data_IF_525593509217
#
_entry.id   IF_525593509217
#
_cell.length_a   1.000
_cell.length_b   1.000
_cell.length_c   1.000
_cell.angle_alpha   90.00
_cell.angle_beta   90.00
_cell.angle_gamma   90.00
#
_symmetry.space_group_name_H-M   'P 1'
#
loop_
_entity.id
_entity.type
_entity.pdbx_description
1 polymer ?
#
# COMPACT_ATOMS: atom_id res chain seq x y z
N UNK A 1 19.95 -21.84 -2.83
CA UNK A 1 18.74 -22.13 -2.62
C UNK A 1 17.97 -22.89 -2.96
N UNK A 2 17.22 -24.02 -2.09
CA UNK A 2 16.50 -25.11 -2.89
C UNK A 2 15.00 -24.45 -3.08
N UNK A 3 14.52 -24.50 -4.14
CA UNK A 3 13.45 -24.64 -4.76
C UNK A 3 12.58 -25.34 -4.30
N UNK A 4 11.58 -25.05 -3.15
CA UNK A 4 10.47 -26.02 -2.48
C UNK A 4 9.98 -26.38 -3.72
N UNK A 5 9.95 -27.98 -4.23
CA UNK A 5 9.18 -28.56 -5.04
C UNK A 5 7.57 -28.50 -4.48
N UNK A 6 6.77 -28.24 -5.73
CA UNK A 6 5.29 -27.93 -4.44
C UNK A 6 5.08 -29.86 -4.27
N UNK A 7 4.32 -29.66 -3.52
CA UNK A 7 3.38 -30.77 -2.96
C UNK A 7 2.64 -31.55 -3.41
N UNK A 8 2.55 -33.09 -4.06
CA UNK A 8 1.64 -34.14 -4.54
C UNK A 8 0.34 -33.20 -4.68
N UNK A 9 -0.26 -32.78 -5.89
CA UNK A 9 -1.37 -31.73 -6.04
C UNK A 9 -1.25 -30.33 -5.56
N UNK A 10 0.05 -29.43 -5.57
CA UNK A 10 0.28 -28.41 -5.51
C UNK A 10 -0.26 -27.45 -6.76
N UNK A 11 0.14 -26.23 -6.56
CA UNK A 11 0.08 -25.42 -8.06
C UNK A 11 1.76 -25.54 -8.73
N UNK A 12 1.65 -25.36 -10.20
CA UNK A 12 2.77 -25.76 -10.74
C UNK A 12 3.43 -24.26 -11.21
N UNK A 13 2.51 -22.80 -11.04
CA UNK A 13 3.17 -21.82 -11.70
C UNK A 13 2.40 -20.51 -11.23
N UNK A 14 2.35 -19.69 -11.16
CA UNK A 14 1.43 -18.72 -10.24
C UNK A 14 1.44 -17.40 -11.80
N UNK A 15 0.61 -16.85 -11.70
CA UNK A 15 0.03 -15.96 -12.33
C UNK A 15 -0.57 -14.57 -11.97
N UNK A 16 0.60 -13.50 -12.35
CA UNK A 16 0.03 -12.26 -11.45
C UNK A 16 -0.77 -11.59 -12.23
N UNK A 17 -1.99 -10.80 -12.06
CA UNK A 17 -3.24 -10.14 -12.91
C UNK A 17 -2.56 -9.04 -12.57
N UNK A 18 -2.51 -8.13 -13.92
CA UNK A 18 -2.49 -6.59 -13.33
C UNK A 18 -3.51 -6.20 -14.95
N UNK A 19 -3.18 -4.56 -14.75
CA UNK A 19 -5.00 -4.00 -15.90
C UNK A 19 -4.17 -3.92 -16.99
N UNK A 20 -2.53 -3.80 -17.12
CA UNK A 20 -1.84 -3.51 -17.84
C UNK A 20 -0.50 -3.15 -17.52
N UNK A 21 0.76 -2.85 -18.59
CA UNK A 21 2.09 -1.83 -18.07
C UNK A 21 2.38 -0.51 -18.34
N UNK A 22 1.64 -0.33 -19.45
CA UNK A 22 1.42 0.63 -20.35
C UNK A 22 1.88 2.52 -19.27
N UNK A 23 2.04 3.43 -19.72
CA UNK A 23 2.15 4.54 -18.67
C UNK A 23 1.20 4.67 -17.78
N UNK A 24 -0.39 4.84 -18.73
CA UNK A 24 -1.10 5.19 -18.10
C UNK A 24 -1.68 4.33 -16.76
N UNK A 25 -1.37 3.18 -16.50
CA UNK A 25 -1.09 2.47 -15.33
C UNK A 25 -0.14 2.65 -14.07
N UNK A 26 1.06 3.53 -14.75
CA UNK A 26 2.13 3.86 -13.75
C UNK A 26 1.49 4.12 -12.45
N UNK A 27 1.29 3.59 -11.65
CA UNK A 27 1.39 4.11 -9.76
C UNK A 27 2.12 2.92 -8.75
N UNK A 28 2.38 2.95 -7.97
CA UNK A 28 2.82 2.50 -7.00
C UNK A 28 1.99 0.81 -6.42
N UNK A 29 1.04 1.30 -6.91
CA UNK A 29 0.03 -0.11 -6.90
C UNK A 29 0.73 -1.50 -8.06
N UNK A 30 1.08 -0.75 -9.41
CA UNK A 30 1.29 -1.33 -10.49
C UNK A 30 2.60 -1.99 -9.96
N UNK A 31 3.33 -0.63 -9.21
CA UNK A 31 5.16 -0.78 -8.72
C UNK A 31 4.93 -2.73 -7.83
N UNK A 32 4.05 -2.28 -6.97
CA UNK A 32 4.22 -3.63 -6.55
C UNK A 32 3.63 -5.06 -6.88
N UNK A 33 2.50 -5.11 -7.62
CA UNK A 33 2.17 -6.59 -8.54
C UNK A 33 3.43 -6.43 -9.34
N UNK A 34 3.97 -6.04 -10.03
CA UNK A 34 5.47 -6.15 -10.76
C UNK A 34 6.70 -6.89 -9.68
N UNK A 35 6.58 -5.96 -8.05
CA UNK A 35 7.27 -6.67 -7.61
C UNK A 35 7.05 -8.19 -7.20
N UNK A 36 5.58 -8.35 -6.77
CA UNK A 36 4.86 -9.41 -6.21
C UNK A 36 5.53 -10.33 -7.26
N UNK A 37 5.68 -9.88 -8.40
CA UNK A 37 5.75 -11.22 -9.55
C UNK A 37 6.72 -11.55 -9.75
N UNK A 38 8.00 -10.26 -9.73
CA UNK A 38 9.52 -10.71 -9.77
C UNK A 38 10.03 -11.99 -8.71
N UNK A 39 9.29 -11.20 -7.50
CA UNK A 39 9.50 -12.35 -6.21
C UNK A 39 8.83 -13.55 -5.95
N UNK A 40 7.90 -13.59 -6.15
CA UNK A 40 7.30 -15.12 -6.67
C UNK A 40 8.38 -15.74 -7.76
N UNK A 41 8.64 -15.34 -8.64
CA UNK A 41 9.54 -16.12 -9.40
C UNK A 41 10.57 -16.57 -8.89
N UNK A 42 10.98 -16.32 -8.17
CA UNK A 42 12.10 -16.79 -7.69
C UNK A 42 11.80 -17.99 -6.57
N UNK A 43 10.54 -18.46 -6.55
CA UNK A 43 9.71 -19.00 -5.40
C UNK A 43 9.08 -20.15 -6.14
N UNK A 44 8.44 -19.93 -7.13
CA UNK A 44 7.94 -20.75 -8.46
C UNK A 44 8.25 -20.24 -10.05
N UNK A 45 7.87 -20.69 -11.33
CA UNK A 45 7.53 -20.11 -12.06
C UNK A 45 6.17 -19.31 -12.44
N UNK A 46 7.00 -17.97 -12.50
CA UNK A 46 5.43 -16.78 -12.53
C UNK A 46 5.64 -15.77 -13.34
N UNK A 47 4.55 -15.56 -13.76
CA UNK A 47 4.41 -14.84 -15.58
C UNK A 47 3.09 -13.43 -14.59
N UNK A 48 3.39 -12.87 -15.63
CA UNK A 48 2.50 -11.71 -15.57
C UNK A 48 1.57 -11.48 -16.68
N UNK A 49 0.37 -11.03 -16.37
CA UNK A 49 -0.65 -11.15 -17.35
C UNK A 49 -1.73 -9.78 -17.44
N UNK A 50 -1.81 -9.55 -18.36
CA UNK A 50 -2.11 -8.33 -18.43
C UNK A 50 -4.13 -8.43 -18.91
N UNK A 51 -5.22 -7.63 -18.09
CA UNK A 51 -6.68 -7.88 -18.74
C UNK A 51 -7.20 -6.55 -18.97
N UNK A 52 -6.49 -5.31 -19.30
CA UNK A 52 -7.16 -4.63 -19.94
C UNK A 52 -6.99 -3.93 -20.98
N UNK A 53 -5.41 -4.18 -21.39
CA UNK A 53 -4.20 -3.48 -22.22
C UNK A 53 -3.38 -4.99 -22.79
N UNK A 54 -3.56 -5.22 -23.67
CA UNK A 54 -2.58 -5.95 -24.51
C UNK A 54 -1.26 -5.64 -24.63
N UNK A 55 -0.16 -6.30 -24.59
CA UNK A 55 0.97 -6.18 -24.55
C UNK A 55 1.89 -7.23 -24.93
N UNK A 56 2.86 -6.61 -26.24
CA UNK A 56 3.70 -8.08 -26.66
C UNK A 56 4.55 -8.15 -26.14
N UNK A 57 4.93 -8.46 -24.16
CA UNK A 57 5.58 -8.63 -23.40
C UNK A 57 5.10 -9.56 -22.33
N UNK A 58 3.66 -9.27 -21.80
CA UNK A 58 2.87 -10.20 -21.40
C UNK A 58 1.44 -10.66 -21.88
N UNK A 59 0.92 -12.27 -21.70
CA UNK A 59 0.11 -12.69 -22.57
C UNK A 59 -1.40 -11.73 -21.71
N UNK A 60 -2.42 -11.94 -22.80
CA UNK A 60 -3.37 -11.42 -22.65
C UNK A 60 -4.48 -12.33 -21.62
N UNK A 61 -5.23 -11.95 -20.69
CA UNK A 61 -5.94 -13.17 -19.63
C UNK A 61 -7.01 -13.81 -20.94
N UNK A 62 -8.04 -12.99 -21.75
CA UNK A 62 -8.49 -13.68 -22.33
C UNK A 62 -8.07 -15.26 -23.62
N UNK A 63 -7.04 -14.83 -24.28
CA UNK A 63 -6.14 -15.38 -24.71
C UNK A 63 -5.64 -16.56 -24.00
N UNK A 64 -5.44 -16.67 -22.73
CA UNK A 64 -5.06 -17.60 -21.96
C UNK A 64 -5.72 -18.40 -21.68
N UNK A 65 -7.38 -17.85 -21.16
CA UNK A 65 -8.70 -18.60 -21.19
C UNK A 65 -8.92 -19.49 -22.02
N UNK A 66 -8.90 -18.93 -23.26
CA UNK A 66 -9.55 -19.90 -24.01
C UNK A 66 -8.31 -21.08 -24.78
N UNK A 67 -7.48 -20.86 -24.61
CA UNK A 67 -6.18 -21.44 -25.19
C UNK A 67 -5.92 -23.07 -24.05
N UNK A 68 -6.35 -22.61 -22.58
CA UNK A 68 -6.38 -23.27 -21.85
C UNK A 68 -7.30 -24.62 -22.14
N UNK A 69 -8.91 -24.22 -22.43
CA UNK A 69 -9.87 -24.90 -22.08
C UNK A 69 -10.68 -24.92 -20.91
N UNK A 70 -9.76 -25.77 -20.40
CA UNK A 70 -9.87 -26.40 -18.76
C UNK A 70 -8.88 -26.07 -17.86
N UNK A 71 -9.80 -25.68 -16.52
CA UNK A 71 -8.31 -24.83 -15.40
C UNK A 71 -7.40 -25.92 -15.60
N UNK A 72 -6.45 -25.43 -15.30
CA UNK A 72 -4.29 -25.51 -15.39
C UNK A 72 -4.42 -25.30 -13.95
N UNK A 73 -3.35 -26.29 -13.27
CA UNK A 73 -2.57 -26.40 -12.00
C UNK A 73 -1.77 -24.67 -11.82
N UNK A 74 -1.82 -23.73 -12.46
CA UNK A 74 -1.96 -22.82 -12.26
C UNK A 74 -2.51 -21.77 -11.33
N UNK A 75 -1.68 -20.88 -10.08
CA UNK A 75 -2.33 -20.42 -8.98
C UNK A 75 -2.61 -18.82 -9.59
N UNK A 76 -3.50 -18.14 -9.83
CA UNK A 76 -4.15 -16.46 -9.98
C UNK A 76 -3.56 -15.76 -9.04
N UNK A 77 -2.99 -14.58 -9.17
CA UNK A 77 -2.95 -13.87 -8.17
C UNK A 77 -3.90 -12.81 -8.39
N UNK A 78 -4.77 -12.16 -7.91
CA UNK A 78 -5.45 -10.72 -8.35
C UNK A 78 -5.57 -9.92 -7.37
N UNK A 79 -5.53 -8.56 -7.77
CA UNK A 79 -4.99 -7.41 -6.71
C UNK A 79 -5.67 -6.20 -7.26
N UNK A 80 -6.34 -5.81 -8.02
CA UNK A 80 -6.36 -4.50 -8.23
C UNK A 80 -8.38 -4.35 -8.00
N UNK A 81 -8.10 -4.01 -6.42
CA UNK A 81 -9.15 -3.80 -5.75
C UNK A 81 -11.33 -3.81 -6.91
N UNK A 82 -11.33 -2.79 -7.28
CA UNK A 82 -12.14 -2.32 -8.19
C UNK A 82 -12.65 -3.42 -9.54
N UNK A 83 -11.08 -4.40 -9.66
CA UNK A 83 -11.72 -4.98 -10.85
C UNK A 83 -12.14 -6.22 -10.27
N UNK A 84 -11.48 -6.83 -8.89
CA UNK A 84 -11.31 -8.02 -8.06
C UNK A 84 -13.07 -8.65 -8.97
N UNK A 85 -14.18 -8.36 -8.25
CA UNK A 85 -15.55 -9.24 -8.46
C UNK A 85 -15.15 -9.62 -10.24
N UNK A 86 -14.61 -8.85 -11.08
CA UNK A 86 -14.81 -8.78 -12.35
C UNK A 86 -14.04 -10.02 -12.81
N UNK A 87 -12.42 -9.49 -12.15
CA UNK A 87 -11.08 -10.75 -12.13
C UNK A 87 -12.00 -11.93 -11.95
N UNK A 88 -12.59 -12.15 -10.65
CA UNK A 88 -12.97 -13.48 -10.35
C UNK A 88 -14.40 -14.53 -10.93
N UNK A 89 -14.95 -13.54 -11.87
CA UNK A 89 -15.89 -14.06 -12.65
C UNK A 89 -15.34 -14.78 -13.86
N UNK A 90 -14.12 -13.95 -14.08
CA UNK A 90 -13.69 -14.47 -15.76
C UNK A 90 -12.70 -15.40 -14.99
N UNK A 91 -12.15 -15.85 -13.93
CA UNK A 91 -11.41 -17.26 -13.12
C UNK A 91 -12.06 -17.99 -12.54
N UNK A 92 -13.74 -18.11 -12.99
CA UNK A 92 -14.63 -19.12 -11.95
C UNK A 92 -13.98 -20.96 -12.80
N UNK A 93 -13.73 -20.98 -11.61
CA UNK A 93 -13.21 -23.09 -11.59
C UNK A 93 -11.64 -22.56 -11.88
N UNK A 94 -10.91 -21.66 -11.33
CA UNK A 94 -9.84 -21.90 -11.39
C UNK A 94 -8.94 -21.50 -9.98
N UNK A 95 -7.99 -21.55 -9.44
CA UNK A 95 -7.73 -21.50 -8.58
C UNK A 95 -7.26 -19.97 -8.73
N UNK A 96 -7.84 -19.27 -7.28
CA UNK A 96 -7.61 -18.00 -7.04
C UNK A 96 -7.03 -17.54 -5.74
N UNK A 97 -5.67 -16.76 -5.71
CA UNK A 97 -5.67 -15.98 -4.31
C UNK A 97 -6.11 -14.65 -4.51
N UNK A 98 -6.63 -13.63 -3.63
CA UNK A 98 -6.89 -12.39 -3.56
C UNK A 98 -5.97 -11.58 -2.68
N UNK A 99 -4.79 -10.61 -3.30
CA UNK A 99 -3.70 -10.16 -2.41
C UNK A 99 -4.61 -9.13 -2.17
N UNK A 100 -4.78 -8.65 -1.24
CA UNK A 100 -5.63 -7.33 -0.62
C UNK A 100 -5.24 -6.16 0.02
N UNK A 101 -4.61 -5.12 -0.98
CA UNK A 101 -3.88 -4.02 -0.94
C UNK A 101 -4.98 -2.78 -0.26
N UNK A 102 -5.98 -2.64 -0.15
CA UNK A 102 -6.25 -1.45 1.07
C UNK A 102 -8.12 -2.46 1.45
N UNK A 103 -8.70 -1.65 1.93
CA UNK A 103 -9.96 -1.72 2.19
C UNK A 103 -11.02 -1.01 2.16
N UNK A 104 -12.45 -1.07 1.79
CA UNK A 104 -13.04 -0.14 1.44
C UNK A 104 -13.78 -0.36 -0.38
N UNK A 105 -13.41 -1.01 -0.89
CA UNK A 105 -13.78 -1.22 -2.60
C UNK A 105 -15.65 -1.78 -2.61
N UNK A 106 -15.96 -2.00 -1.47
CA UNK A 106 -17.12 -2.42 -1.85
C UNK A 106 -18.28 -3.74 -2.11
N UNK A 107 -16.99 -4.32 -2.46
CA UNK A 107 -17.78 -5.93 -2.32
C UNK A 107 -17.13 -6.91 -1.54
N UNK A 108 -17.78 -8.10 -1.81
CA UNK A 108 -17.89 -9.22 -0.50
C UNK A 108 -17.12 -10.54 -1.59
N UNK A 109 -16.29 -11.28 -1.01
CA UNK A 109 -15.79 -12.51 -1.43
C UNK A 109 -16.24 -13.64 -1.68
N UNK A 110 -16.42 -14.54 -2.36
CA UNK A 110 -17.06 -15.55 -2.24
C UNK A 110 -16.14 -16.47 -1.15
N UNK A 111 -17.13 -17.37 -0.42
CA UNK A 111 -16.22 -18.62 0.08
C UNK A 111 -15.34 -19.23 -0.84
N UNK A 112 -14.14 -19.30 0.38
CA UNK A 112 -12.83 -20.74 -0.43
C UNK A 112 -11.83 -19.62 -1.41
N UNK A 113 -12.05 -18.35 -1.26
CA UNK A 113 -11.02 -17.55 -2.10
C UNK A 113 -10.29 -17.31 -1.03
N UNK A 114 -8.86 -17.66 -0.92
CA UNK A 114 -7.75 -16.81 0.23
C UNK A 114 -7.67 -15.44 0.08
N UNK A 115 -7.32 -14.93 1.23
CA UNK A 115 -6.74 -13.52 1.22
C UNK A 115 -5.42 -13.73 1.94
N UNK A 116 -4.37 -12.64 0.69
CA UNK A 116 -3.34 -11.89 1.29
C UNK A 116 -3.38 -10.43 1.26
N UNK A 117 -3.44 -10.59 2.87
CA UNK A 117 -3.89 -9.27 3.12
C UNK A 117 -2.16 -8.16 3.19
N UNK A 118 -1.91 -7.32 3.23
CA UNK A 118 -0.64 -6.20 2.75
C UNK A 118 -0.26 -5.91 4.30
N UNK A 119 -1.42 -5.65 5.09
CA UNK A 119 -1.43 -4.81 6.45
C UNK A 119 -2.29 -5.42 7.47
N UNK A 120 -2.72 -5.53 9.00
CA UNK A 120 -3.46 -5.75 9.82
C UNK A 120 -4.49 -5.26 9.83
N UNK A 121 -4.23 -3.88 9.49
CA UNK A 121 -6.44 -2.99 9.15
C UNK A 121 -6.47 -3.64 8.34
N UNK A 122 -6.00 -4.39 6.42
CA UNK A 122 -6.50 -5.13 5.96
C UNK A 122 -7.10 -5.92 6.47
N UNK A 123 -6.23 -6.71 7.03
CA UNK A 123 -6.60 -8.48 7.48
C UNK A 123 -7.72 -8.54 8.19
N UNK A 124 -7.91 -7.25 9.16
CA UNK A 124 -9.06 -6.81 10.33
C UNK A 124 -10.03 -6.97 9.53
N UNK A 125 -10.46 -6.28 8.18
CA UNK A 125 -11.70 -5.36 7.65
C UNK A 125 -11.98 -6.97 6.63
N UNK A 126 -10.67 -7.87 6.11
CA UNK A 126 -11.41 -9.08 5.47
C UNK A 126 -11.89 -9.94 6.54
N UNK A 127 -11.10 -10.05 7.58
CA UNK A 127 -11.42 -11.06 8.89
C UNK A 127 -13.18 -10.71 8.92
N UNK A 128 -13.92 -9.74 9.01
CA UNK A 128 -15.20 -9.53 8.96
C UNK A 128 -15.77 -9.33 7.93
N UNK A 129 -15.07 -9.35 6.83
CA UNK A 129 -16.04 -9.30 5.18
C UNK A 129 -16.41 -10.87 4.55
N UNK A 130 -14.92 -11.40 5.26
CA UNK A 130 -14.52 -12.67 4.17
C UNK A 130 -14.71 -14.12 5.51
N UNK A 131 -15.67 -13.95 6.65
CA UNK A 131 -15.36 -15.42 7.39
C UNK A 131 -14.84 -16.63 7.10
N UNK A 132 -15.61 -16.62 5.82
CA UNK A 132 -15.52 -18.46 5.39
C UNK A 132 -14.25 -18.32 4.46
N UNK A 133 -12.97 -17.37 4.31
CA UNK A 133 -11.73 -17.56 3.71
C UNK A 133 -10.76 -17.73 4.32
N UNK A 134 -9.88 -18.43 4.18
CA UNK A 134 -8.19 -18.33 4.70
C UNK A 134 -7.79 -16.92 4.37
N UNK A 135 -7.48 -16.70 5.58
CA UNK A 135 -7.00 -15.52 6.02
C UNK A 135 -5.18 -15.44 6.00
N UNK A 136 -4.34 -14.68 5.56
CA UNK A 136 -2.64 -14.50 5.43
C UNK A 136 -2.31 -12.83 5.62
N UNK A 137 -1.40 -12.98 6.06
CA UNK A 137 -0.72 -11.47 6.27
C UNK A 137 0.82 -11.18 5.71
N UNK A 138 1.15 -10.81 4.48
CA UNK A 138 2.28 -10.36 4.21
C UNK A 138 2.68 -9.22 3.69
N UNK A 139 3.29 -8.57 4.60
CA UNK A 139 3.50 -6.78 4.11
C UNK A 139 4.35 -6.50 2.84
N UNK A 140 3.92 -5.52 2.51
CA UNK A 140 4.82 -5.21 1.03
C UNK A 140 6.34 -4.76 1.42
N UNK A 141 7.15 -5.36 0.45
CA UNK A 141 8.73 -5.19 0.90
C UNK A 141 8.55 -3.94 0.20
N UNK A 142 9.83 -3.29 0.86
CA UNK A 142 10.55 -2.18 0.16
C UNK A 142 11.65 -2.71 -0.89
N UNK A 143 11.54 -2.31 -2.19
CA UNK A 143 12.56 -2.07 -3.20
C UNK A 143 14.13 -2.16 -2.46
N UNK A 144 14.92 -2.93 -2.86
CA UNK A 144 16.43 -3.08 -2.67
C UNK A 144 16.90 -1.71 -2.76
N UNK A 145 16.97 -0.80 -3.69
CA UNK A 145 17.31 0.12 -3.93
C UNK A 145 16.92 1.53 -2.99
N UNK A 146 16.31 1.28 -1.70
CA UNK A 146 16.04 2.09 -0.77
C UNK A 146 16.51 1.51 0.22
N UNK A 147 16.87 0.56 0.37
CA UNK A 147 17.90 -0.26 1.98
C UNK A 147 19.19 0.12 1.24
N UNK A 148 19.75 0.07 -0.43
CA UNK A 148 20.86 -0.03 -0.77
C UNK A 148 21.69 1.70 -0.68
N UNK A 149 20.97 2.25 -1.07
CA UNK A 149 20.88 4.13 -1.02
C UNK A 149 20.39 4.90 -0.57
N UNK A 150 19.54 4.49 0.29
CA UNK A 150 19.15 5.22 1.32
C UNK A 150 20.45 5.74 2.52
N UNK A 151 20.18 7.23 2.15
CA UNK A 151 20.96 7.90 3.50
C UNK A 151 20.91 8.05 4.81
N UNK A 152 20.81 6.63 5.76
CA UNK A 152 20.36 6.91 7.03
C UNK A 152 21.29 6.59 7.80
N UNK A 153 21.28 7.75 8.65
CA UNK A 153 22.01 6.94 10.12
C UNK A 153 22.74 5.12 10.25
N UNK A 154 23.73 5.31 9.72
CA UNK A 154 24.14 3.82 10.48
C UNK A 154 24.45 3.60 11.97
N UNK A 155 24.92 2.73 12.66
CA UNK A 155 25.14 2.33 14.14
C UNK A 155 26.58 2.90 13.98
N UNK A 156 27.55 1.88 13.16
CA UNK A 156 28.67 2.75 13.00
C UNK A 156 29.06 4.14 12.08
N UNK A 157 28.00 4.54 12.39
CA UNK A 157 28.10 6.34 11.54
C UNK A 157 27.77 7.54 12.56
N UNK A 158 28.42 8.10 13.19
CA UNK A 158 28.36 8.77 14.29
C UNK A 158 28.19 10.57 13.49
N UNK A 159 28.96 10.12 12.35
CA UNK A 159 28.50 11.77 11.31
C UNK A 159 27.66 11.96 10.58
N UNK A 160 26.47 12.96 10.89
CA UNK A 160 25.20 13.28 10.47
C UNK A 160 25.27 13.47 9.12
N UNK A 161 24.61 13.00 8.24
CA UNK A 161 24.56 13.44 6.89
C UNK A 161 24.71 14.67 6.62
N UNK A 162 25.28 15.65 6.34
CA UNK A 162 24.80 17.19 6.73
C UNK A 162 24.68 18.03 6.43
N UNK A 163 24.66 17.72 4.33
CA UNK A 163 23.82 18.78 3.72
C UNK A 163 22.33 18.15 2.67
N UNK A 164 21.63 18.66 3.40
CA UNK A 164 20.10 18.03 3.39
C UNK A 164 19.84 19.19 2.44
N UNK A 165 19.32 20.13 1.52
CA UNK A 165 18.87 21.07 0.84
C UNK A 165 17.38 21.52 1.19
N UNK A 166 16.65 20.15 1.18
CA UNK A 166 15.25 20.18 1.77
C UNK A 166 14.87 19.86 2.96
N UNK A 167 14.52 21.28 3.90
CA UNK A 167 14.15 21.20 4.95
C UNK A 167 12.92 20.22 5.06
N UNK A 168 11.89 20.40 4.43
CA UNK A 168 10.43 19.71 4.41
C UNK A 168 10.40 19.25 3.17
N UNK A 169 9.59 17.89 3.14
CA UNK A 169 9.46 17.31 2.10
C UNK A 169 7.95 16.82 1.84
N UNK A 170 7.07 17.09 0.84
CA UNK A 170 5.73 16.67 1.06
C UNK A 170 5.16 16.36 -0.74
N UNK A 171 4.33 15.14 -0.37
CA UNK A 171 4.15 14.41 -2.02
C UNK A 171 2.06 15.34 -1.55
N UNK A 172 2.06 15.59 -2.89
CA UNK A 172 1.16 16.44 -2.53
C UNK A 172 -0.19 15.26 -2.94
N UNK A 173 -0.16 14.27 -3.74
CA UNK A 173 -0.91 13.13 -4.07
C UNK A 173 -1.37 12.32 -2.67
N UNK A 174 -1.09 12.36 -1.87
CA UNK A 174 -1.24 11.52 -0.61
C UNK A 174 -0.89 12.79 1.03
N UNK A 175 -1.60 13.94 0.50
CA UNK A 175 -1.11 15.01 1.81
C UNK A 175 -2.98 15.53 2.00
N UNK A 176 -3.44 15.82 3.21
CA UNK A 176 -4.66 16.45 3.49
C UNK A 176 -4.49 17.80 3.11
N UNK A 177 -6.01 18.64 3.09
CA UNK A 177 -5.69 19.96 3.02
C UNK A 177 -5.44 20.52 3.91
N UNK A 178 -5.09 19.93 5.03
CA UNK A 178 -4.16 20.58 6.13
C UNK A 178 -2.90 20.91 6.01
N UNK A 179 -2.42 19.97 5.74
CA UNK A 179 -0.86 19.86 5.37
C UNK A 179 -0.91 20.70 4.13
N UNK A 180 -1.31 20.57 3.10
CA UNK A 180 -0.99 21.55 1.96
C UNK A 180 -1.39 23.17 2.13
N UNK A 181 -2.72 23.33 2.57
CA UNK A 181 -3.14 24.78 2.65
C UNK A 181 -3.33 25.81 3.89
N UNK A 182 -2.47 24.78 5.19
CA UNK A 182 -2.21 25.55 5.96
C UNK A 182 -0.71 25.23 6.70
N UNK A 183 -0.52 24.30 7.10
CA UNK A 183 0.99 23.83 7.59
C UNK A 183 1.91 24.36 6.08
N UNK A 184 2.13 23.81 5.32
CA UNK A 184 3.13 23.92 3.96
C UNK A 184 3.30 25.62 4.36
N UNK A 185 2.19 26.55 3.71
CA UNK A 185 2.16 27.46 3.51
C UNK A 185 3.17 28.77 4.90
N UNK A 186 2.70 27.89 6.02
CA UNK A 186 3.61 28.29 7.33
C UNK A 186 4.54 28.18 7.53
N UNK A 187 5.35 26.85 7.44
CA UNK A 187 6.81 26.56 7.31
C UNK A 187 6.94 27.43 6.14
N UNK A 188 7.09 27.52 5.21
CA UNK A 188 7.53 28.22 4.19
C UNK A 188 7.26 29.81 4.44
N UNK A 189 6.29 30.62 4.98
CA UNK A 189 6.39 31.93 5.69
C UNK A 189 7.62 31.70 6.93
N UNK A 190 8.22 30.82 7.60
CA UNK A 190 9.02 30.79 8.84
C UNK A 190 10.54 30.78 7.73
N UNK A 191 10.52 30.79 6.37
CA UNK A 191 11.72 30.89 5.77
C UNK A 191 12.46 29.18 5.64
N UNK A 192 11.61 28.20 6.04
CA UNK A 192 11.83 27.14 5.47
C UNK A 192 11.91 26.31 3.96
N UNK A 193 12.87 25.78 3.50
CA UNK A 193 12.78 25.16 1.82
C UNK A 193 12.21 24.08 2.29
N UNK A 194 10.75 24.04 1.49
CA UNK A 194 9.46 23.06 1.41
C UNK A 194 9.50 22.92 0.00
N UNK A 195 9.66 21.34 -0.39
CA UNK A 195 9.29 21.02 -1.29
C UNK A 195 7.66 19.99 -1.71
N UNK A 196 7.54 20.51 -2.42
CA UNK A 196 5.81 20.15 -2.49
C UNK A 196 5.67 19.46 -4.01
N UNK A 197 6.24 17.84 -3.79
CA UNK A 197 6.78 16.78 -5.07
C UNK A 197 4.99 16.62 -5.19
N UNK A 198 5.26 16.90 -6.98
CA UNK A 198 3.73 16.76 -7.45
C UNK A 198 4.43 16.29 -8.95
N UNK A 199 3.49 14.93 -9.52
CA UNK A 199 3.77 14.35 -10.88
C UNK A 199 5.35 13.45 -10.62
N UNK A 200 5.48 12.85 -11.72
CA UNK A 200 6.75 11.96 -11.81
C UNK A 200 7.90 12.17 -10.96
N UNK A 201 8.58 11.69 -10.75
CA UNK A 201 10.24 11.77 -10.10
C UNK A 201 10.86 10.35 -10.43
N UNK A 202 12.11 10.50 -11.35
CA UNK A 202 12.51 9.44 -11.75
C UNK A 202 13.54 8.75 -10.91
N UNK A 203 14.21 9.60 -9.62
CA UNK A 203 15.05 9.12 -8.82
C UNK A 203 13.97 9.59 -7.35
N UNK A 204 13.43 9.09 -6.84
CA UNK A 204 13.04 9.29 -5.27
C UNK A 204 13.86 9.05 -4.30
N UNK A 205 14.81 8.45 -4.08
CA UNK A 205 15.83 7.84 -3.27
C UNK A 205 16.51 8.92 -3.43
N UNK A 206 17.10 9.81 -4.60
CA UNK A 206 18.16 10.97 -4.22
C UNK A 206 16.99 12.07 -3.83
N UNK A 207 15.62 11.91 -4.10
CA UNK A 207 15.16 13.05 -3.40
C UNK A 207 14.98 13.26 -1.49
N UNK A 208 14.34 12.30 -1.84
CA UNK A 208 14.72 11.31 -0.32
C UNK A 208 15.66 11.39 0.90
N UNK A 209 16.94 11.67 -0.28
CA UNK A 209 18.04 11.30 0.68
C UNK A 209 18.78 13.03 1.03
N UNK A 210 17.72 14.00 0.18
CA UNK A 210 18.23 15.41 -0.19
C UNK A 210 17.40 15.95 1.36
N UNK A 211 16.35 15.34 1.49
CA UNK A 211 14.96 15.80 2.93
C UNK A 211 15.80 15.43 4.06
N UNK A 212 14.82 16.24 5.30
CA UNK A 212 15.53 16.38 6.55
C UNK A 212 14.24 15.89 6.93
N UNK A 213 13.07 16.41 6.40
CA UNK A 213 11.08 15.39 7.14
C UNK A 213 10.37 15.69 6.28
N UNK A 214 10.16 14.57 6.20
CA UNK A 214 9.35 14.03 5.52
C UNK A 214 7.63 14.26 6.38
N UNK A 215 6.84 15.26 5.83
CA UNK A 215 5.23 14.63 6.11
C UNK A 215 3.89 13.78 5.43
N UNK A 216 4.01 13.76 5.79
CA UNK A 216 2.96 12.10 5.42
C UNK A 216 1.50 12.31 6.10
N UNK A 217 0.35 13.05 5.15
CA UNK A 217 -0.85 12.59 6.34
C UNK A 217 -2.24 12.19 4.88
N UNK A 218 -2.13 10.68 5.17
CA UNK A 218 -2.93 10.56 4.29
C UNK A 218 -4.43 10.01 4.52
N UNK A 219 -4.58 10.60 5.37
CA UNK A 219 -6.05 9.92 5.92
C UNK A 219 -7.10 10.42 5.06
N UNK A 220 -7.36 11.54 5.08
CA UNK A 220 -8.42 12.72 4.01
C UNK A 220 -8.13 12.10 2.92
N UNK A 221 -6.98 11.93 1.85
CA UNK A 221 -6.80 11.30 1.13
C UNK A 221 -7.82 10.07 0.65
N UNK A 222 -7.54 9.16 1.37
CA UNK A 222 -7.93 7.78 1.25
C UNK A 222 -9.89 8.05 1.69
N UNK A 223 -9.83 8.39 2.64
CA UNK A 223 -11.59 8.85 2.87
C UNK A 223 -12.00 9.87 1.75
N UNK A 224 -11.71 10.40 0.86
CA UNK A 224 -11.79 10.68 -0.42
C UNK A 224 -12.36 10.37 -1.38
N UNK A 225 -11.46 9.12 -1.09
CA UNK A 225 -11.61 7.45 -2.29
C UNK A 225 -11.85 6.64 -1.91
N UNK A 226 -13.19 6.58 -0.17
CA UNK A 226 -13.53 5.31 -0.23
C UNK A 226 -12.92 4.11 0.29
N UNK A 227 -11.58 4.51 0.44
CA UNK A 227 -10.89 3.26 0.50
C UNK A 227 -10.24 3.71 1.84
N UNK A 228 -8.79 2.76 2.32
CA UNK A 228 -7.95 2.63 3.38
C UNK A 228 -6.19 3.02 2.77
N UNK A 229 -5.42 3.92 3.78
CA UNK A 229 -4.36 3.60 3.16
C UNK A 229 -3.64 1.93 3.30
N UNK A 230 -3.52 0.83 2.70
CA UNK A 230 -3.13 -0.38 2.36
C UNK A 230 -2.03 -0.74 3.03
N UNK A 231 -0.96 -0.18 3.02
CA UNK A 231 0.48 -0.46 3.58
C UNK A 231 1.22 0.59 4.14
N UNK A 232 1.49 1.49 2.93
CA UNK A 232 2.26 2.88 3.70
C UNK A 232 3.64 2.72 3.30
N UNK A 233 4.01 2.46 2.04
CA UNK A 233 5.27 2.56 2.05
C UNK A 233 6.25 3.43 2.20
N UNK A 234 5.65 4.30 1.66
CA UNK A 234 6.45 6.07 1.42
C UNK A 234 7.02 6.89 2.57
N UNK A 235 6.51 6.47 4.06
CA UNK A 235 6.83 6.60 5.18
C UNK A 235 8.29 5.81 5.37
N UNK A 236 8.77 4.69 5.09
CA UNK A 236 9.55 3.73 5.07
C UNK A 236 10.70 4.08 4.42
N UNK A 237 10.14 4.48 3.14
CA UNK A 237 11.03 4.79 2.07
C UNK A 237 11.54 6.05 3.03
N UNK A 238 10.99 6.94 3.30
CA UNK A 238 11.43 8.30 3.81
C UNK A 238 12.73 7.88 5.00
N UNK A 239 12.08 6.94 5.92
CA UNK A 239 13.28 6.05 7.14
C UNK A 239 14.48 5.62 6.29
N UNK A 240 14.26 4.52 5.28
CA UNK A 240 15.34 4.23 4.76
C UNK A 240 16.11 5.84 4.21
N UNK A 241 16.06 6.63 3.80
CA UNK A 241 16.75 7.34 3.57
C UNK A 241 16.88 8.38 4.88
N UNK A 242 16.63 8.13 6.09
CA UNK A 242 17.15 8.63 7.18
C UNK A 242 16.06 10.21 7.34
N UNK A 243 15.17 10.33 6.68
CA UNK A 243 14.00 11.47 7.03
C UNK A 243 13.44 11.24 8.32
N UNK A 244 13.22 12.51 9.24
CA UNK A 244 12.36 12.64 10.21
C UNK A 244 10.75 12.19 9.61
N UNK A 245 10.25 11.54 9.97
CA UNK A 245 8.67 11.20 9.48
C UNK A 245 7.35 11.92 10.22
N UNK A 246 6.93 12.65 9.72
CA UNK A 246 5.73 13.16 10.41
C UNK A 246 4.21 12.66 9.66
N UNK A 247 3.50 12.22 10.29
CA UNK A 247 2.31 11.51 9.73
C UNK A 247 0.78 11.50 10.37
N UNK A 248 0.10 11.27 9.67
CA UNK A 248 -1.07 10.33 10.74
C UNK A 248 -0.89 9.17 11.02
N UNK A 249 -1.57 8.78 12.24
CA UNK A 249 -0.87 7.11 12.67
C UNK A 249 -3.03 7.01 12.18
N UNK A 250 -3.17 6.40 10.83
CA UNK A 250 -4.26 5.90 10.80
C UNK A 250 -4.44 4.67 9.72
N UNK A 251 -5.17 3.23 9.82
CA UNK A 251 -5.15 2.10 9.04
C UNK A 251 -3.99 1.56 9.25
N UNK A 252 -3.40 1.57 8.41
CA UNK A 252 -2.16 0.83 7.93
C UNK A 252 -0.56 0.87 8.36
N UNK A 253 -0.97 2.38 8.68
CA UNK A 253 0.32 2.80 8.83
C UNK A 253 0.52 2.66 10.39
N UNK A 254 -0.45 2.23 11.16
CA UNK A 254 -0.09 1.88 12.78
C UNK A 254 0.27 0.33 12.85
N UNK A 255 0.87 0.02 11.83
CA UNK A 255 1.77 -1.16 11.57
C UNK A 255 2.85 -1.22 11.83
N UNK A 256 3.34 0.63 11.03
CA UNK A 256 4.94 0.60 11.11
C UNK A 256 5.00 1.59 11.90
N UNK A 257 4.23 2.94 12.01
CA UNK A 257 4.74 4.06 12.94
C UNK A 257 3.78 3.61 14.77
N UNK A 258 4.62 4.44 14.88
CA UNK A 258 4.61 4.26 16.38
C UNK A 258 4.78 5.57 16.85
N UNK A 259 4.04 6.45 17.90
CA UNK A 259 4.00 7.73 18.00
C UNK A 259 5.58 7.92 19.02
N UNK A 260 6.54 8.92 18.42
CA UNK A 260 7.46 8.99 19.17
C UNK A 260 8.33 8.16 19.39
N UNK A 261 8.34 6.87 18.58
CA UNK A 261 9.36 6.05 18.40
C UNK A 261 10.34 5.52 17.26
N UNK A 262 8.36 5.74 16.12
CA UNK A 262 9.69 5.73 14.78
C UNK A 262 8.80 6.81 13.63
N UNK A 263 8.30 7.55 14.43
CA UNK A 263 7.47 8.25 13.65
C UNK A 263 6.63 9.90 14.41
N UNK A 264 5.98 10.92 13.95
CA UNK A 264 5.77 12.04 14.98
C UNK A 264 4.24 12.23 14.18
N UNK A 265 3.85 12.53 15.10
CA UNK A 265 1.97 12.53 14.57
C UNK A 265 1.91 14.44 14.35
N UNK A 266 1.45 14.31 13.18
CA UNK A 266 0.66 15.98 12.49
C UNK A 266 -0.13 16.27 13.00
N UNK A 267 -1.13 17.07 13.60
CA UNK A 267 -2.34 17.56 14.13
C UNK A 267 -2.55 17.55 15.17
N UNK A 268 -1.55 17.36 15.78
CA UNK A 268 -1.44 17.02 17.43
C UNK A 268 -1.07 18.28 18.33
N UNK A 269 -1.99 18.75 18.76
CA UNK A 269 -2.71 20.33 18.94
C UNK A 269 -3.16 21.49 18.12
N UNK A 270 -2.53 22.29 17.96
CA UNK A 270 -2.58 23.63 17.25
C UNK A 270 -1.67 23.44 16.05
N UNK A 271 -1.73 24.70 14.74
CA UNK A 271 -0.87 24.84 13.56
C UNK A 271 0.57 24.99 14.55
N UNK A 272 0.39 26.27 15.74
CA UNK A 272 1.34 26.88 16.02
C UNK A 272 2.31 25.22 16.81
N UNK A 273 1.79 24.74 17.32
CA UNK A 273 2.46 23.11 17.76
C UNK A 273 3.15 22.34 16.39
N UNK A 274 2.32 22.00 15.62
CA UNK A 274 3.10 21.69 14.29
C UNK A 274 3.98 22.29 13.81
N UNK A 275 4.06 23.54 13.81
CA UNK A 275 5.27 24.68 12.90
C UNK A 275 6.20 24.32 14.43
N UNK A 276 6.07 24.71 15.66
CA UNK A 276 7.47 24.34 16.32
C UNK A 276 7.88 22.96 16.25
N UNK A 277 7.29 21.68 16.48
CA UNK A 277 7.92 20.21 15.90
C UNK A 277 8.82 20.15 14.81
N UNK A 278 7.82 20.27 13.88
CA UNK A 278 8.54 20.28 12.44
C UNK A 278 9.58 21.08 12.18
N UNK A 279 10.16 22.68 12.54
CA UNK A 279 11.20 23.40 12.81
C UNK A 279 11.97 23.13 13.63
N UNK A 280 11.87 22.43 14.66
CA UNK A 280 12.72 21.54 15.96
C UNK A 280 13.46 20.51 15.23
N UNK A 281 12.82 19.49 14.73
CA UNK A 281 12.98 18.92 13.57
C UNK A 281 13.82 19.04 12.63
N UNK A 282 14.19 20.20 11.71
CA UNK A 282 14.40 20.13 10.73
C UNK A 282 15.89 21.19 11.29
N UNK A 283 15.92 21.81 12.61
CA UNK A 283 17.01 22.18 13.18
C UNK A 283 18.15 21.14 13.57
N UNK A 284 17.34 19.98 14.04
CA UNK A 284 18.43 19.03 14.90
C UNK A 284 17.56 17.42 14.53
N UNK A 285 17.96 17.32 12.71
CA UNK A 285 16.96 16.17 13.19
C UNK A 285 17.44 14.56 13.67
N UNK A 286 18.47 14.32 14.36
CA UNK A 286 19.09 13.50 14.88
C UNK A 286 18.26 13.12 16.30
N UNK A 287 18.06 14.32 16.64
CA UNK A 287 16.93 13.91 17.94
C UNK A 287 15.77 13.55 18.09
N UNK A 288 15.50 13.70 16.23
CA UNK A 288 13.69 13.16 16.11
C UNK A 288 14.13 12.13 15.20
N UNK A 289 15.11 11.56 15.18
CA UNK A 289 15.15 10.26 14.57
C UNK A 289 14.88 9.11 15.06
N UNK A 290 14.01 7.98 14.50
CA UNK A 290 14.37 6.79 15.22
C UNK A 290 16.05 6.23 15.62
N UNK A 291 15.82 5.38 17.25
CA UNK A 291 17.30 4.95 16.95
C UNK A 291 17.61 4.04 15.96
N UNK A 292 19.18 3.72 15.86
CA UNK A 292 19.23 3.04 14.39
C UNK A 292 18.97 1.38 14.61
N UNK A 293 18.60 0.88 15.92
CA UNK A 293 18.77 -0.36 15.90
C UNK A 293 17.11 -0.36 15.67
N UNK A 294 16.05 0.44 16.22
CA UNK A 294 14.79 0.57 15.73
C UNK A 294 14.59 0.71 14.03
N UNK A 295 15.34 1.14 13.31
CA UNK A 295 15.44 1.78 11.95
C UNK A 295 15.41 0.23 10.92
N UNK A 296 16.63 -0.41 11.62
CA UNK A 296 17.34 -1.53 11.48
C UNK A 296 16.15 -2.67 10.84
N UNK A 297 15.73 -3.19 12.69
CA UNK A 297 14.60 -3.76 12.50
C UNK A 297 13.36 -3.93 11.80
N UNK A 298 13.14 -2.57 11.98
CA UNK A 298 11.44 -2.29 10.83
C UNK A 298 12.04 -2.37 9.12
N UNK A 299 13.05 -1.80 9.10
CA UNK A 299 13.57 -2.11 7.44
C UNK A 299 13.87 -3.54 7.28
N UNK A 300 14.44 -4.37 7.78
CA UNK A 300 14.55 -5.78 8.02
C UNK A 300 13.61 -6.35 7.64
N UNK A 301 12.88 -5.92 8.66
CA UNK A 301 11.08 -6.68 8.33
C UNK A 301 10.01 -6.51 7.12
N UNK A 302 10.74 -4.86 6.94
CA UNK A 302 10.04 -4.67 5.08
C UNK A 302 11.64 -5.27 4.26
N UNK A 303 11.61 -5.92 4.32
CA UNK A 303 12.91 -6.54 3.39
C UNK A 303 12.54 -7.73 2.26
N UNK A 304 12.79 -7.35 0.85
CA UNK A 304 12.12 -8.44 -0.01
C UNK A 304 12.82 -10.17 0.26
N UNK A 305 14.21 -10.48 0.99
CA UNK A 305 14.00 -11.50 2.07
C UNK A 305 12.95 -12.24 2.64
N UNK A 306 12.26 -10.83 3.86
CA UNK A 306 11.74 -11.70 4.39
C UNK A 306 9.96 -11.78 3.94
N UNK A 307 9.55 -10.90 2.92
CA UNK A 307 8.49 -11.32 2.11
C UNK A 307 8.45 -12.63 1.31
N UNK A 308 9.63 -12.77 0.83
CA UNK A 308 9.93 -13.88 -0.09
C UNK A 308 9.55 -15.42 1.04
N UNK A 309 10.10 -15.22 2.39
CA UNK A 309 10.00 -16.33 3.40
C UNK A 309 8.38 -16.22 4.10
N UNK A 310 7.58 -15.10 4.04
CA UNK A 310 5.83 -14.95 4.12
C UNK A 310 5.53 -15.45 3.11
N UNK A 311 5.72 -15.59 2.20
CA UNK A 311 4.78 -16.00 1.13
C UNK A 311 5.44 -17.33 0.79
N UNK A 312 6.55 -17.96 1.04
CA UNK A 312 6.44 -19.09 0.97
C UNK A 312 5.49 -19.99 1.72
N UNK A 313 5.67 -19.33 3.10
CA UNK A 313 4.83 -20.56 3.86
C UNK A 313 3.41 -20.55 3.68
N UNK A 314 2.90 -18.70 3.07
CA UNK A 314 1.59 -18.83 2.17
C UNK A 314 1.54 -19.85 1.25
N UNK A 315 2.14 -20.10 0.60
CA UNK A 315 1.98 -21.10 -1.08
C UNK A 315 1.83 -22.45 -0.31
N UNK A 316 2.96 -22.97 0.71
CA UNK A 316 2.50 -24.33 1.14
C UNK A 316 1.28 -24.30 1.57
N UNK A 317 0.57 -23.07 2.72
CA UNK A 317 -0.51 -23.33 2.70
C UNK A 317 -1.61 -23.65 1.96
N UNK A 318 -1.58 -23.21 1.09
CA UNK A 318 -2.42 -22.88 -0.20
C UNK A 318 -2.57 -23.86 -1.22
N UNK A 319 -0.87 -24.87 -1.21
CA UNK A 319 -1.30 -26.00 -1.87
C UNK A 319 -2.15 -27.05 -1.45
N UNK A 320 -1.70 -27.16 0.44
CA UNK A 320 -2.13 -28.07 0.92
C UNK A 320 -4.02 -27.77 1.08
N UNK A 321 -4.38 -26.60 1.09
CA UNK A 321 -5.84 -26.34 0.77
C UNK A 321 -6.39 -26.36 -0.18
N UNK A 322 -5.54 -26.18 -1.43
CA UNK A 322 -5.97 -27.13 -3.15
C UNK A 322 -6.23 -28.52 -3.05
N UNK A 323 -5.01 -29.45 -2.14
CA UNK A 323 -4.71 -31.30 -1.97
C UNK A 323 -5.75 -31.48 -1.37
N UNK A 324 -6.66 -30.68 -0.45
CA UNK A 324 -7.81 -30.75 -0.12
C UNK A 324 -9.40 -30.37 -0.30
N UNK A 325 -9.07 -30.10 -1.93
CA UNK A 325 -10.07 -29.77 -2.49
C UNK A 325 -11.28 -28.38 -2.25
N UNK A 326 -10.49 -27.08 -0.96
CA UNK A 326 -10.95 -26.38 -0.09
C UNK A 326 -10.74 -25.14 -0.61
N UNK A 327 -10.11 -25.39 -2.25
CA UNK A 327 -9.75 -23.93 -2.79
C UNK A 327 -10.17 -24.13 -3.92
N UNK A 328 -10.84 -22.86 -4.90
CA UNK A 328 -11.96 -22.29 -5.99
C UNK A 328 -12.88 -22.04 -5.57
N UNK A 329 -13.45 -20.79 -6.88
CA UNK A 329 -14.57 -20.30 -6.80
C UNK A 329 -15.47 -21.59 -6.92
N UNK A 330 -15.81 -22.20 -6.13
CA UNK A 330 -17.07 -23.05 -6.49
C UNK A 330 -18.21 -22.30 -7.17
N UNK A 331 -19.41 -23.17 -7.53
CA UNK A 331 -20.49 -22.33 -8.20
C UNK A 331 -21.38 -21.29 -7.10
N UNK A 332 -20.39 -21.12 -6.25
CA UNK A 332 -20.97 -19.91 -5.54
C UNK A 332 -21.30 -18.96 -6.31
N UNK A 333 -22.32 -17.82 -6.37
CA UNK A 333 -22.86 -16.37 -6.93
C UNK A 333 -21.56 -15.78 -6.50
N UNK A 334 -20.92 -15.41 -7.93
CA UNK A 334 -20.11 -14.16 -7.58
C UNK A 334 -20.93 -13.09 -7.63
N UNK A 335 -20.36 -12.32 -6.38
CA UNK A 335 -21.32 -11.54 -5.84
C UNK A 335 -21.18 -9.62 -6.78
N UNK A 336 -22.21 -9.10 -6.89
CA UNK A 336 -22.22 -8.30 -7.79
C UNK A 336 -21.41 -7.44 -7.77
N UNK A 337 -20.33 -7.10 -7.80
CA UNK A 337 -19.94 -5.82 -7.95
C UNK A 337 -20.90 -4.03 -7.80
N UNK A 338 -20.68 -3.50 -6.92
CA UNK A 338 -21.50 -2.30 -7.07
C UNK A 338 -20.96 -1.31 -7.97
N UNK A 339 -22.22 -1.24 -9.17
CA UNK A 339 -21.30 -0.37 -10.40
C UNK A 339 -20.37 0.80 -9.74
N UNK A 340 -19.70 1.27 -10.56
CA UNK A 340 -18.29 1.86 -10.37
C UNK A 340 -19.75 2.90 -9.96
N UNK A 341 -20.55 3.86 -11.00
CA UNK A 341 -21.88 4.57 -10.84
C UNK A 341 -22.23 4.94 -9.54
N UNK A 342 -23.01 3.42 -8.86
CA UNK A 342 -23.07 3.44 -7.52
C UNK A 342 -22.18 3.84 -6.77
N UNK A 343 -21.04 3.50 -6.45
CA UNK A 343 -20.30 4.37 -5.45
C UNK A 343 -20.05 5.48 -5.27
N UNK A 344 -20.27 6.14 -7.03
CA UNK A 344 -19.06 7.47 -7.54
C UNK A 344 -20.54 8.33 -7.00
N UNK A 345 -22.14 7.57 -6.75
CA UNK A 345 -23.10 8.09 -6.41
C UNK A 345 -23.11 8.43 -4.92
N UNK A 346 -22.90 7.35 -4.12
CA UNK A 346 -23.08 7.79 -2.80
C UNK A 346 -21.92 7.92 -2.07
N UNK A 347 -20.35 8.54 -2.95
CA UNK A 347 -19.54 9.74 -2.37
C UNK A 347 -19.70 10.71 -2.62
N UNK A 348 -20.77 11.15 -3.84
CA UNK A 348 -21.01 12.18 -4.44
C UNK A 348 -22.29 12.44 -3.10
N UNK A 349 -23.21 11.84 -2.85
CA UNK A 349 -24.21 11.90 -1.87
C UNK A 349 -23.62 12.53 -0.50
N UNK A 350 -23.05 11.74 -0.29
CA UNK A 350 -22.48 12.17 1.17
C UNK A 350 -21.36 13.06 1.16
N UNK A 351 -20.67 13.71 0.52
CA UNK A 351 -20.32 14.86 -0.17
C UNK A 351 -21.14 16.34 -0.09
N UNK A 352 -22.24 16.08 -0.66
CA UNK A 352 -23.64 17.13 -0.55
C UNK A 352 -24.21 17.17 1.03
N UNK A 353 -24.15 15.69 1.63
CA UNK A 353 -24.37 15.50 3.11
C UNK A 353 -23.75 16.60 3.99
N UNK A 354 -22.26 16.28 3.64
CA UNK A 354 -21.35 16.62 4.53
C UNK A 354 -21.74 18.43 4.29
N UNK A 355 -22.07 19.06 3.03
CA UNK A 355 -22.01 20.17 2.56
C UNK A 355 -22.98 20.67 3.33
N UNK A 356 -24.33 20.44 3.12
CA UNK A 356 -25.51 20.50 3.94
C UNK A 356 -24.98 20.50 5.58
N UNK A 357 -24.73 19.72 6.14
CA UNK A 357 -24.64 19.73 7.68
C UNK A 357 -23.91 20.63 7.90
N UNK A 358 -22.27 20.97 7.32
CA UNK A 358 -22.04 22.75 7.35
C UNK A 358 -22.54 23.38 7.53
N UNK A 359 -23.30 23.92 6.35
CA UNK A 359 -24.12 24.79 6.24
C UNK A 359 -25.37 25.04 7.39
N UNK A 360 -25.75 23.84 8.25
CA UNK A 360 -26.79 24.05 9.06
C UNK A 360 -25.77 24.26 10.23
N UNK A 361 -24.78 23.76 10.21
CA UNK A 361 -23.76 23.96 11.69
C UNK A 361 -23.44 24.94 11.89
N UNK A 362 -22.98 26.05 10.58
CA UNK A 362 -22.82 27.32 11.00
C UNK A 362 -24.19 28.73 11.60
N UNK A 363 -25.00 28.26 11.70
CA UNK A 363 -26.08 28.83 12.42
C UNK A 363 -25.74 29.18 13.60
N UNK A 364 -25.60 30.64 14.13
CA UNK A 364 -25.17 30.44 15.32
C UNK A 364 -26.44 30.62 16.50
N UNK A 365 -26.08 30.19 17.48
CA UNK A 365 -26.79 29.86 18.73
C UNK A 365 -27.21 31.19 19.37
N UNK A 366 -28.28 32.10 19.21
CA UNK A 366 -28.76 32.71 19.81
C UNK A 366 -28.22 32.53 21.56
N UNK A 367 -27.82 32.83 22.16
CA UNK A 367 -27.51 32.95 23.65
C UNK A 367 -29.03 33.72 23.83
N UNK A 368 -29.59 33.05 24.75
CA UNK A 368 -31.04 33.11 25.71
C UNK A 368 -30.74 33.01 27.06
#
# INVERSE_FOLDING_TARGET
>A
MSSAEPSPGGFNSIRVLVPGTGTRFRCGGLSVALQTARLLSTLRPTEVVTYRERSDRHPYLDDLLQAEGTPGKSLWVVSWGFDVPRSLKRLRGRPVVYQAHSSGYGFDLPPGVPVVAVSRNTLGYWGDRAPRNPLFLVSNALEPQWLERGARPSLSDRDPVTDRPIDVLVQKRKSSPYVLNQLVPALKAQGLRVEVQSGWVDDLVDLFNRSKVYLYDSAEYWRGHGVSEGFGLPPLEAMACGCVVFGSFNHALADTLTPGVTAHQIGQGTLENDLLRVSAAVASPNHWLPSPSTIEGLLADASEARWCERWRAVLLQLDDLAAHGAMGLSSARVLRSPSTRRLRWTLRWSRLRGKVANRLSGWPWRQG
#
